data_IF_995059310181
#
_entry.id   IF_995059310181
#
_cell.length_a   1.000
_cell.length_b   1.000
_cell.length_c   1.000
_cell.angle_alpha   90.00
_cell.angle_beta   90.00
_cell.angle_gamma   90.00
#
_symmetry.space_group_name_H-M   'P 1'
#
loop_
_entity.id
_entity.type
_entity.pdbx_description
1 polymer ?
#
# COMPACT_ATOMS: atom_id res chain seq x y z
N UNK A 1 -61.25 -64.37 30.75
CA UNK A 1 -61.37 -62.69 31.10
C UNK A 1 -60.56 -61.62 30.19
N UNK A 2 -61.32 -60.59 29.58
CA UNK A 2 -60.79 -59.73 29.40
C UNK A 2 -59.86 -58.95 30.95
N UNK A 3 -58.62 -57.93 30.01
CA UNK A 3 -58.67 -56.68 30.54
C UNK A 3 -57.62 -56.61 29.26
N UNK A 4 -57.51 -55.44 28.51
CA UNK A 4 -57.04 -54.16 27.98
C UNK A 4 -56.17 -53.34 28.34
N UNK A 5 -55.32 -52.85 28.25
CA UNK A 5 -54.95 -51.38 28.27
C UNK A 5 -53.31 -51.44 28.83
N UNK A 6 -52.08 -50.44 27.99
CA UNK A 6 -52.34 -49.90 27.18
C UNK A 6 -51.00 -48.98 26.74
N UNK A 7 -51.20 -48.94 25.68
CA UNK A 7 -49.72 -48.37 25.26
C UNK A 7 -49.66 -47.18 24.73
N UNK A 8 -48.58 -46.84 26.29
CA UNK A 8 -48.67 -45.30 26.36
C UNK A 8 -47.63 -44.90 25.51
N UNK A 9 -48.24 -44.24 24.02
CA UNK A 9 -47.41 -43.80 22.77
C UNK A 9 -47.53 -42.08 23.42
N UNK A 10 -45.83 -41.84 24.33
CA UNK A 10 -45.50 -40.24 24.54
C UNK A 10 -44.79 -40.04 23.32
N UNK A 11 -45.29 -39.31 22.22
CA UNK A 11 -44.08 -38.05 21.87
C UNK A 11 -43.07 -38.46 21.06
N UNK A 12 -42.99 -38.34 19.73
CA UNK A 12 -41.69 -37.85 18.76
C UNK A 12 -41.35 -36.53 18.59
N UNK A 13 -42.44 -35.77 19.27
CA UNK A 13 -43.02 -34.34 18.90
C UNK A 13 -41.53 -33.44 19.81
N UNK A 14 -40.93 -33.71 20.87
CA UNK A 14 -39.78 -33.00 21.71
C UNK A 14 -38.66 -33.14 21.20
N UNK A 15 -38.23 -33.77 20.27
CA UNK A 15 -37.06 -33.66 19.65
C UNK A 15 -36.89 -32.52 18.48
N UNK A 16 -37.71 -32.23 17.85
CA UNK A 16 -38.12 -31.33 16.68
C UNK A 16 -38.14 -30.00 17.04
N UNK A 17 -38.31 -29.50 18.22
CA UNK A 17 -38.17 -27.95 18.99
C UNK A 17 -36.93 -27.65 19.20
N UNK A 18 -35.98 -28.48 19.74
CA UNK A 18 -34.12 -28.57 20.36
C UNK A 18 -33.62 -27.97 19.11
N UNK A 19 -34.09 -28.26 17.61
CA UNK A 19 -33.15 -28.11 16.62
C UNK A 19 -33.78 -26.71 16.04
N UNK A 20 -35.20 -25.95 16.46
CA UNK A 20 -35.23 -24.81 15.96
C UNK A 20 -34.84 -23.13 16.68
N UNK A 21 -33.88 -23.85 17.39
CA UNK A 21 -33.13 -22.36 18.19
C UNK A 21 -31.69 -22.23 18.71
N UNK A 22 -31.74 -23.79 17.47
CA UNK A 22 -29.99 -22.97 17.17
C UNK A 22 -29.16 -22.50 15.82
N UNK A 23 -30.09 -21.86 15.13
CA UNK A 23 -29.89 -20.97 14.27
C UNK A 23 -29.57 -19.77 14.97
N UNK A 24 -28.72 -19.31 15.59
CA UNK A 24 -28.09 -18.35 15.62
C UNK A 24 -27.37 -17.94 14.69
N UNK A 25 -27.83 -17.30 13.13
CA UNK A 25 -26.94 -16.62 12.62
C UNK A 25 -26.06 -16.21 13.55
N UNK A 26 -24.91 -16.36 13.51
CA UNK A 26 -23.46 -15.71 13.86
C UNK A 26 -23.39 -15.11 12.56
N UNK A 27 -23.83 -13.95 12.90
CA UNK A 27 -24.07 -12.33 12.11
C UNK A 27 -22.47 -12.14 12.63
N UNK A 28 -21.61 -12.62 12.68
CA UNK A 28 -20.02 -12.33 12.43
C UNK A 28 -20.55 -11.36 11.42
N UNK A 29 -19.97 -10.27 11.80
CA UNK A 29 -19.83 -9.09 11.08
C UNK A 29 -18.41 -9.21 9.98
N UNK A 30 -18.71 -9.91 9.07
CA UNK A 30 -17.76 -10.16 8.17
C UNK A 30 -17.25 -8.72 7.88
N UNK A 31 -16.14 -8.00 8.78
CA UNK A 31 -15.53 -7.12 9.06
C UNK A 31 -15.12 -6.99 7.29
N UNK A 32 -15.88 -5.80 6.85
CA UNK A 32 -15.73 -5.79 5.07
C UNK A 32 -13.85 -4.68 5.39
N UNK A 33 -13.06 -5.27 4.48
CA UNK A 33 -12.20 -4.30 4.44
C UNK A 33 -12.12 -3.16 4.26
N UNK A 34 -11.50 -2.19 4.15
CA UNK A 34 -11.46 -0.80 4.01
C UNK A 34 -11.52 -0.38 2.19
N UNK A 35 -12.52 0.20 1.89
CA UNK A 35 -13.13 0.82 0.62
C UNK A 35 -12.16 2.05 0.37
N UNK A 36 -11.03 2.28 -0.53
CA UNK A 36 -10.45 3.06 -0.47
C UNK A 36 -11.52 3.51 -1.52
N UNK A 37 -11.11 5.16 -1.47
CA UNK A 37 -12.04 5.90 -2.60
C UNK A 37 -11.50 6.60 -3.78
N UNK A 38 -9.78 6.48 -3.31
CA UNK A 38 -9.32 6.84 -4.17
C UNK A 38 -8.17 4.99 -4.37
N UNK A 39 -8.45 4.18 -5.55
CA UNK A 39 -7.22 3.23 -5.87
C UNK A 39 -6.74 3.53 -7.17
N UNK A 40 -5.34 3.64 -7.43
CA UNK A 40 -4.53 3.74 -8.76
C UNK A 40 -3.55 3.05 -8.89
N UNK A 41 -3.17 1.99 -9.73
CA UNK A 41 -2.24 1.40 -9.61
C UNK A 41 -1.63 1.39 -10.83
N UNK A 42 -0.75 2.07 -11.08
CA UNK A 42 -0.18 2.49 -13.17
C UNK A 42 1.45 1.54 -12.97
N UNK A 43 1.22 1.02 -14.14
CA UNK A 43 2.39 0.14 -14.66
C UNK A 43 2.58 1.58 -15.42
N UNK A 44 4.03 1.74 -15.17
CA UNK A 44 4.75 2.94 -16.02
C UNK A 44 5.68 2.39 -17.31
N UNK A 45 5.36 2.90 -18.25
CA UNK A 45 6.25 1.93 -19.62
C UNK A 45 5.35 1.21 -20.17
N UNK A 46 4.08 0.85 -19.46
CA UNK A 46 2.81 -0.39 -19.74
C UNK A 46 1.83 0.37 -20.80
N UNK A 47 1.33 -0.73 -21.83
CA UNK A 47 0.44 -0.76 -22.31
C UNK A 47 -0.49 -1.90 -22.62
N UNK A 48 -1.77 -2.05 -21.70
CA UNK A 48 -2.63 -2.70 -21.62
C UNK A 48 -3.23 -2.82 -20.03
N UNK A 49 -4.27 -3.77 -19.56
CA UNK A 49 -4.14 -4.03 -18.49
C UNK A 49 -3.46 -5.46 -17.84
N UNK A 50 -2.81 -5.52 -16.72
CA UNK A 50 -2.09 -6.34 -16.11
C UNK A 50 -2.78 -7.12 -14.64
N UNK A 51 -2.79 -8.51 -14.54
CA UNK A 51 -2.73 -8.77 -13.24
C UNK A 51 -1.51 -9.31 -12.20
N UNK A 52 -1.38 -8.69 -11.40
CA UNK A 52 -0.09 -9.27 -10.44
C UNK A 52 -0.44 -10.29 -10.21
N UNK A 53 0.36 -11.22 -9.06
CA UNK A 53 0.15 -12.43 -8.94
C UNK A 53 -1.05 -12.16 -7.48
N UNK A 54 -1.09 -11.08 -6.46
CA UNK A 54 -2.15 -10.99 -5.94
C UNK A 54 -3.16 -10.26 -6.58
N UNK A 55 -3.55 -10.50 -7.35
CA UNK A 55 -5.26 -10.42 -8.32
C UNK A 55 -5.17 -9.03 -8.66
N UNK A 56 -4.23 -7.74 -7.73
CA UNK A 56 -4.41 -6.33 -8.14
C UNK A 56 -4.49 -6.21 -9.51
N UNK A 57 -5.31 -5.33 -9.74
CA UNK A 57 -5.09 -4.91 -11.44
C UNK A 57 -4.28 -3.47 -11.78
N UNK A 58 -3.11 -3.56 -12.78
CA UNK A 58 -2.40 -2.87 -13.02
C UNK A 58 -2.66 -1.83 -14.28
N UNK A 59 -2.48 -0.30 -14.47
CA UNK A 59 -3.23 -0.33 -15.87
C UNK A 59 -2.42 0.41 -16.23
N UNK A 60 -1.77 0.18 -17.69
CA UNK A 60 -0.21 0.59 -18.12
C UNK A 60 -0.34 2.09 -18.57
N UNK A 61 0.70 2.73 -18.32
CA UNK A 61 0.49 4.64 -18.57
C UNK A 61 0.52 5.09 -19.87
N UNK A 62 0.47 3.81 -20.89
CA UNK A 62 0.14 4.37 -22.39
C UNK A 62 -1.04 4.05 -22.51
N UNK A 63 -2.04 2.95 -21.70
CA UNK A 63 -3.50 3.06 -22.05
C UNK A 63 -3.95 4.22 -22.21
N UNK A 64 -5.21 4.64 -22.64
CA UNK A 64 -6.17 5.67 -22.73
C UNK A 64 -7.17 5.35 -21.41
N UNK A 65 -6.95 6.34 -21.11
CA UNK A 65 -7.73 6.57 -19.73
C UNK A 65 -8.05 7.60 -18.88
N UNK A 66 -8.91 8.19 -17.98
CA UNK A 66 -9.07 9.75 -17.50
C UNK A 66 -8.68 10.08 -15.91
N UNK A 67 -8.27 9.29 -15.97
CA UNK A 67 -7.51 9.70 -13.85
C UNK A 67 -6.16 10.22 -14.14
N UNK A 68 -5.47 10.17 -14.97
CA UNK A 68 -4.34 10.75 -15.28
C UNK A 68 -3.76 11.08 -16.40
N UNK A 69 -2.47 11.81 -16.55
CA UNK A 69 -2.18 12.80 -17.60
C UNK A 69 -0.60 12.87 -17.48
N UNK A 70 0.14 12.54 -18.59
CA UNK A 70 1.68 12.28 -18.24
C UNK A 70 2.28 13.55 -19.57
N UNK A 71 2.80 14.73 -18.43
CA UNK A 71 3.81 15.54 -18.90
C UNK A 71 5.35 15.12 -18.64
N UNK A 72 5.91 15.67 -20.15
CA UNK A 72 5.42 16.33 -21.44
C UNK A 72 5.07 15.17 -22.27
N UNK A 73 4.12 16.04 -23.05
CA UNK A 73 3.82 14.75 -24.09
C UNK A 73 4.57 14.39 -25.10
N UNK A 74 5.86 14.91 -25.19
CA UNK A 74 6.81 14.51 -26.35
C UNK A 74 7.50 13.73 -25.75
N UNK A 75 8.46 12.74 -26.99
CA UNK A 75 8.75 11.80 -26.94
C UNK A 75 10.05 11.81 -25.84
N UNK A 76 10.53 12.54 -24.59
CA UNK A 76 11.27 12.58 -24.46
C UNK A 76 12.01 11.89 -23.13
N UNK A 77 10.79 10.60 -22.87
CA UNK A 77 11.03 9.80 -21.85
C UNK A 77 10.77 8.38 -22.79
N UNK A 78 11.70 7.41 -22.64
CA UNK A 78 12.08 6.12 -22.96
C UNK A 78 11.15 4.98 -22.27
N UNK A 79 10.84 3.79 -22.90
CA UNK A 79 10.12 3.27 -22.36
C UNK A 79 11.13 1.72 -22.58
N UNK A 80 10.96 0.91 -21.62
CA UNK A 80 11.41 -0.21 -21.57
C UNK A 80 10.69 -1.33 -21.15
N UNK A 81 10.78 -2.81 -21.61
CA UNK A 81 10.55 -4.03 -20.85
C UNK A 81 11.33 -4.47 -20.60
N UNK A 82 10.94 -5.43 -19.25
CA UNK A 82 12.23 -6.33 -18.36
C UNK A 82 11.00 -7.86 -18.42
N UNK A 83 12.57 -8.29 -17.99
CA UNK A 83 11.30 -9.86 -17.71
C UNK A 83 10.63 -10.23 -16.25
N UNK A 84 10.76 -8.96 -15.57
CA UNK A 84 9.83 -9.38 -14.31
C UNK A 84 8.26 -8.85 -14.50
N UNK A 85 7.72 -9.25 -12.90
CA UNK A 85 5.91 -9.04 -13.49
C UNK A 85 5.32 -7.66 -13.16
N UNK A 86 4.31 -7.04 -13.82
CA UNK A 86 4.03 -6.09 -13.18
C UNK A 86 3.78 -6.02 -11.57
N UNK A 87 4.46 -4.51 -11.10
CA UNK A 87 4.79 -3.46 -11.71
C UNK A 87 6.06 -3.23 -12.61
N UNK A 88 6.70 -4.56 -11.96
CA UNK A 88 8.13 -4.27 -12.67
C UNK A 88 8.41 -4.59 -14.19
N UNK A 89 7.58 -4.80 -14.94
CA UNK A 89 7.63 -5.47 -16.06
C UNK A 89 7.52 -4.82 -17.17
N UNK A 90 7.56 -3.23 -17.14
CA UNK A 90 8.46 -2.21 -17.62
C UNK A 90 8.97 -1.15 -16.72
N UNK A 91 9.29 0.11 -17.58
CA UNK A 91 9.74 0.88 -16.53
C UNK A 91 9.75 2.54 -18.03
N UNK A 92 9.29 3.30 -17.13
CA UNK A 92 9.75 5.05 -17.73
C UNK A 92 10.45 5.82 -17.33
N UNK A 93 11.42 6.23 -18.46
CA UNK A 93 12.80 6.44 -18.16
C UNK A 93 13.04 8.19 -18.71
N UNK A 94 13.77 8.82 -18.24
CA UNK A 94 14.36 9.98 -19.12
C UNK A 94 15.33 10.39 -18.22
N UNK A 95 16.20 11.08 -19.38
CA UNK A 95 17.43 12.35 -18.92
C UNK A 95 16.78 13.88 -18.32
N UNK A 96 15.50 13.69 -19.22
CA UNK A 96 14.63 15.17 -18.69
C UNK A 96 13.82 15.04 -17.82
N UNK A 97 13.11 15.87 -17.02
CA UNK A 97 11.92 16.17 -16.39
C UNK A 97 10.70 15.32 -16.92
N UNK A 98 10.48 14.48 -16.28
CA UNK A 98 8.92 14.36 -16.28
C UNK A 98 7.77 14.23 -14.96
N UNK A 99 6.41 14.30 -15.46
CA UNK A 99 5.44 14.72 -14.56
C UNK A 99 4.16 13.91 -14.94
N UNK A 100 3.92 12.70 -13.57
CA UNK A 100 2.36 12.10 -14.00
C UNK A 100 1.36 13.40 -12.94
N UNK A 101 0.60 13.85 -13.82
CA UNK A 101 -1.01 14.26 -12.72
C UNK A 101 -1.72 13.82 -12.78
N UNK A 102 -2.14 13.11 -11.42
CA UNK A 102 -3.40 12.44 -11.11
C UNK A 102 -4.60 13.49 -10.39
N UNK A 103 -5.37 12.88 -11.25
CA UNK A 103 -7.08 13.73 -10.34
C UNK A 103 -7.32 13.02 -9.12
N UNK A 104 -7.82 13.52 -7.97
CA UNK A 104 -7.75 12.28 -6.70
C UNK A 104 -8.49 13.33 -5.64
N UNK A 105 -9.20 12.67 -5.17
CA UNK A 105 -10.12 13.13 -3.99
C UNK A 105 -9.39 13.87 -2.92
N UNK A 106 -9.78 14.71 -2.66
CA UNK A 106 -9.26 15.44 -0.91
C UNK A 106 -8.52 14.41 0.03
N UNK A 107 -7.71 14.92 1.05
CA UNK A 107 -7.39 13.80 2.41
C UNK A 107 -6.37 13.47 1.92
N UNK A 108 -6.02 12.33 2.78
CA UNK A 108 -4.53 11.30 2.86
C UNK A 108 -4.47 10.38 1.95
N UNK A 109 -3.68 10.21 1.71
CA UNK A 109 -3.12 9.30 0.41
C UNK A 109 -1.88 8.49 0.55
N UNK A 110 -1.83 7.06 0.42
CA UNK A 110 -0.66 6.75 0.52
C UNK A 110 0.01 6.87 -1.27
N UNK A 111 1.34 7.07 -1.52
CA UNK A 111 1.89 7.08 -2.56
C UNK A 111 2.80 5.48 -3.08
N UNK A 112 2.84 5.09 -3.25
CA UNK A 112 4.08 3.98 -3.53
C UNK A 112 4.61 3.96 -5.03
N UNK A 113 5.97 4.08 -4.77
CA UNK A 113 6.83 4.35 -5.95
C UNK A 113 7.89 2.96 -5.88
N UNK A 114 7.13 2.51 -7.07
CA UNK A 114 8.00 0.89 -7.55
C UNK A 114 9.16 0.88 -8.60
N UNK A 115 10.57 0.68 -7.90
CA UNK A 115 11.66 0.50 -8.79
C UNK A 115 12.20 -0.66 -8.74
N UNK A 116 12.55 -1.12 -10.52
CA UNK A 116 13.38 -2.57 -10.80
C UNK A 116 14.49 -1.82 -10.94
N UNK A 117 16.14 -1.88 -10.05
CA UNK A 117 17.50 -1.26 -10.78
C UNK A 117 18.05 -2.25 -11.19
N UNK A 118 17.73 -1.84 -12.74
CA UNK A 118 18.81 -2.73 -13.21
C UNK A 118 18.98 -1.50 -14.18
N UNK A 119 20.28 -1.81 -15.39
CA UNK A 119 20.72 -1.41 -16.62
C UNK A 119 19.45 -1.62 -17.42
N UNK A 120 18.89 -0.57 -18.14
CA UNK A 120 18.36 -0.67 -19.32
C UNK A 120 18.89 0.23 -20.59
N UNK A 121 18.85 -0.56 -21.62
CA UNK A 121 19.47 0.04 -22.98
C UNK A 121 19.65 1.66 -22.82
N UNK A 122 20.83 1.74 -23.23
CA UNK A 122 21.11 3.00 -23.15
C UNK A 122 21.24 3.86 -21.83
N UNK A 123 21.10 3.35 -20.53
CA UNK A 123 20.93 3.71 -18.94
C UNK A 123 21.15 2.76 -18.25
N UNK A 124 22.62 3.04 -17.75
CA UNK A 124 23.02 2.31 -17.07
C UNK A 124 22.91 2.65 -15.56
N UNK A 125 22.79 1.05 -15.17
CA UNK A 125 22.05 1.18 -13.55
C UNK A 125 22.77 2.04 -12.74
N UNK A 126 23.97 2.75 -12.40
CA UNK A 126 24.74 3.50 -11.61
C UNK A 126 23.88 5.17 -11.76
N UNK A 127 23.55 5.52 -13.18
CA UNK A 127 23.85 7.08 -13.61
C UNK A 127 22.27 6.74 -13.41
N UNK A 128 20.85 6.22 -12.22
CA UNK A 128 19.78 6.56 -11.95
C UNK A 128 19.43 7.25 -10.98
N UNK A 129 19.87 8.63 -10.89
CA UNK A 129 20.19 9.41 -10.30
C UNK A 129 19.01 10.64 -9.88
N UNK A 130 18.26 10.57 -9.28
CA UNK A 130 17.51 11.57 -9.56
C UNK A 130 16.25 11.69 -8.34
N UNK A 131 15.49 13.24 -8.27
CA UNK A 131 14.76 13.61 -7.75
C UNK A 131 13.26 13.25 -7.94
N UNK A 132 12.18 12.85 -6.48
CA UNK A 132 11.09 12.84 -7.12
C UNK A 132 10.30 13.92 -6.32
N UNK A 133 9.34 14.84 -6.60
CA UNK A 133 8.66 15.58 -6.06
C UNK A 133 6.96 15.03 -5.84
N UNK A 134 5.97 15.32 -5.07
CA UNK A 134 4.63 15.09 -5.21
C UNK A 134 4.46 16.37 -4.50
N UNK A 135 3.36 17.27 -5.23
CA UNK A 135 2.79 18.51 -5.50
C UNK A 135 4.01 19.30 -4.73
N UNK A 136 4.05 19.91 -3.66
CA UNK A 136 5.00 20.62 -2.66
C UNK A 136 5.81 19.81 -1.96
N UNK A 137 5.96 18.45 -1.46
CA UNK A 137 6.63 17.91 -1.10
C UNK A 137 7.48 17.25 -1.87
N UNK A 138 8.71 17.30 -1.58
CA UNK A 138 10.15 16.49 -2.01
C UNK A 138 10.35 15.53 -1.52
N UNK A 139 9.44 14.07 -2.41
CA UNK A 139 9.58 12.58 -1.37
C UNK A 139 10.88 11.73 -1.71
N UNK A 140 11.65 12.36 -2.56
CA UNK A 140 13.12 11.45 -2.93
C UNK A 140 14.19 12.89 -3.69
N UNK A 141 15.14 13.30 -2.81
CA UNK A 141 16.33 14.21 -3.27
C UNK A 141 17.69 13.28 -3.11
N UNK A 142 18.22 13.36 -4.11
CA UNK A 142 19.62 12.77 -4.72
C UNK A 142 19.59 11.08 -4.94
N UNK A 143 18.22 10.64 -5.02
CA UNK A 143 18.27 9.05 -4.72
C UNK A 143 18.83 8.72 -5.99
N UNK A 144 19.48 7.25 -5.65
CA UNK A 144 19.98 6.45 -6.21
C UNK A 144 19.26 5.41 -5.91
N UNK A 145 18.55 4.45 -7.06
CA UNK A 145 17.97 3.54 -6.90
C UNK A 145 18.51 2.08 -6.79
N UNK A 146 19.52 2.16 -7.26
CA UNK A 146 21.30 1.00 -7.41
C UNK A 146 21.65 0.56 -5.83
N UNK A 147 21.86 1.95 -5.61
CA UNK A 147 22.28 2.06 -3.70
C UNK A 147 21.24 1.35 -2.59
N UNK A 148 20.13 1.34 -2.85
CA UNK A 148 18.69 0.96 -2.15
C UNK A 148 18.69 -0.13 -2.17
N UNK A 149 18.51 -0.76 -3.86
CA UNK A 149 18.40 -2.24 -4.05
C UNK A 149 19.79 -3.36 -3.63
N UNK A 150 21.07 -2.45 -3.52
CA UNK A 150 21.97 -2.86 -3.31
C UNK A 150 22.09 -3.20 -1.51
N UNK A 151 21.64 -2.44 -0.89
CA UNK A 151 21.37 -2.31 0.28
C UNK A 151 20.43 -3.48 0.88
N UNK A 152 19.02 -3.79 0.41
CA UNK A 152 18.35 -4.43 0.54
C UNK A 152 18.92 -5.73 0.02
N UNK A 153 19.55 -6.11 -0.47
CA UNK A 153 19.81 -6.96 -1.59
C UNK A 153 18.82 -7.86 -2.70
N UNK A 154 17.78 -6.64 -2.76
CA UNK A 154 16.80 -7.13 -3.57
C UNK A 154 16.80 -5.95 -4.90
N UNK A 155 16.88 -6.53 -6.55
CA UNK A 155 16.80 -5.54 -7.32
C UNK A 155 15.53 -4.80 -7.49
N UNK A 156 14.39 -5.23 -7.17
CA UNK A 156 13.15 -4.99 -6.81
C UNK A 156 12.22 -4.43 -5.56
N UNK A 157 12.12 -2.98 -5.46
CA UNK A 157 11.44 -2.58 -4.39
C UNK A 157 10.60 -1.47 -4.37
N UNK A 158 9.66 -1.02 -3.01
CA UNK A 158 9.20 0.14 -3.85
C UNK A 158 9.10 1.28 -2.19
N UNK A 159 9.15 2.30 -2.40
CA UNK A 159 8.83 3.56 -1.58
C UNK A 159 7.46 3.89 -1.35
N UNK A 160 7.21 3.73 0.32
CA UNK A 160 6.15 4.69 0.58
C UNK A 160 5.85 5.74 1.48
N UNK A 161 5.15 6.37 0.40
CA UNK A 161 4.95 7.97 1.21
C UNK A 161 3.33 7.73 1.99
N UNK A 162 3.27 8.82 3.29
CA UNK A 162 1.53 9.39 2.97
C UNK A 162 1.95 10.93 2.94
N UNK A 163 0.71 11.55 2.15
CA UNK A 163 0.51 13.32 1.98
C UNK A 163 -0.71 13.18 2.48
N UNK A 164 -1.19 14.62 2.26
CA UNK A 164 -2.18 14.79 2.53
C UNK A 164 -2.49 15.83 1.11
N UNK A 165 -3.51 15.52 0.38
CA UNK A 165 -3.95 16.15 -0.81
C UNK A 165 -5.51 17.25 -0.35
N UNK A 166 -4.69 18.48 -0.30
CA UNK A 166 -5.86 19.49 -0.44
C UNK A 166 -6.84 19.52 -1.26
N UNK A 167 -7.96 20.38 -0.78
CA UNK A 167 -9.59 20.35 -1.93
C UNK A 167 -9.37 21.16 -2.80
N UNK A 168 -7.82 22.07 -2.39
CA UNK A 168 -7.72 23.18 -3.75
C UNK A 168 -6.65 22.80 -4.61
N UNK A 169 -6.10 21.31 -4.18
CA UNK A 169 -4.56 21.06 -5.06
C UNK A 169 -5.22 18.80 -5.66
N UNK A 170 -6.94 18.76 -5.80
CA UNK A 170 -7.47 17.52 -6.52
C UNK A 170 -5.79 17.45 -7.46
N UNK A 171 -5.25 17.80 -8.29
CA UNK A 171 -4.64 17.26 -9.49
C UNK A 171 -3.11 17.81 -8.52
N UNK A 172 -2.63 15.98 -8.59
CA UNK A 172 -1.60 15.70 -7.59
C UNK A 172 -0.27 15.54 -9.02
N UNK A 173 0.51 16.68 -8.70
CA UNK A 173 1.79 16.66 -9.43
C UNK A 173 2.99 15.79 -8.79
N UNK A 174 3.01 14.77 -9.20
CA UNK A 174 4.25 13.53 -9.37
C UNK A 174 5.68 14.10 -10.02
N UNK A 175 6.34 14.75 -9.91
CA UNK A 175 7.54 14.94 -10.45
C UNK A 175 8.78 14.10 -10.38
N UNK A 176 9.24 13.95 -11.82
CA UNK A 176 10.86 12.84 -11.48
C UNK A 176 11.61 13.93 -12.51
N UNK A 177 12.75 14.13 -11.90
CA UNK A 177 14.19 14.86 -12.13
C UNK A 177 15.21 14.45 -12.07
N UNK A 178 15.93 14.00 -13.37
CA UNK A 178 17.39 13.33 -13.21
C UNK A 178 18.15 14.50 -12.54
N UNK A 179 19.61 14.27 -11.77
CA UNK A 179 20.26 14.78 -10.89
C UNK A 179 21.07 16.05 -12.17
N UNK A 180 20.51 17.46 -12.28
CA UNK A 180 21.73 17.79 -12.77
C UNK A 180 23.65 17.92 -12.93
N UNK A 181 23.86 17.60 -11.49
CA UNK A 181 25.32 17.01 -10.87
C UNK A 181 26.06 16.26 -11.71
N UNK A 182 24.85 15.23 -12.45
CA UNK A 182 26.05 14.26 -12.89
C UNK A 182 25.72 13.82 -14.35
N UNK A 183 26.69 13.35 -14.76
CA UNK A 183 26.57 13.46 -16.71
C UNK A 183 25.57 11.70 -17.22
N UNK A 184 24.96 12.10 -18.06
CA UNK A 184 24.02 11.20 -18.19
C UNK A 184 23.10 10.55 -17.33
N UNK A 185 22.67 11.49 -16.08
CA UNK A 185 21.87 11.16 -15.32
C UNK A 185 20.26 11.06 -15.63
N UNK A 186 19.84 9.85 -15.17
CA UNK A 186 18.48 9.84 -15.74
C UNK A 186 17.31 9.53 -14.19
N UNK A 187 15.92 9.66 -14.28
CA UNK A 187 14.73 9.03 -13.65
C UNK A 187 14.42 8.43 -13.99
N UNK A 188 13.53 7.37 -13.31
CA UNK A 188 13.29 6.59 -13.95
C UNK A 188 11.95 5.66 -12.66
N UNK A 189 11.17 5.30 -13.41
CA UNK A 189 10.05 4.54 -12.44
C UNK A 189 9.28 3.31 -13.21
N UNK A 190 8.87 2.15 -12.61
CA UNK A 190 7.73 0.98 -12.63
C UNK A 190 6.91 1.15 -12.29
N UNK A 191 6.29 1.47 -11.39
CA UNK A 191 4.88 1.20 -11.11
C UNK A 191 4.86 3.06 -10.16
N UNK A 192 3.49 2.85 -10.21
CA UNK A 192 2.92 3.91 -9.26
C UNK A 192 1.88 3.58 -8.95
N UNK A 193 1.53 3.56 -7.15
CA UNK A 193 -0.24 3.09 -6.80
C UNK A 193 -0.16 4.18 -5.74
N UNK A 194 -1.13 4.40 -5.73
CA UNK A 194 -2.25 5.86 -4.77
C UNK A 194 -3.19 5.10 -4.43
N UNK A 195 -3.52 4.99 -2.89
CA UNK A 195 -4.86 4.36 -2.13
C UNK A 195 -4.98 5.44 -0.96
N UNK A 196 -6.45 6.06 -1.01
CA UNK A 196 -6.81 6.64 -0.25
C UNK A 196 -6.37 5.98 1.06
N UNK A 197 -6.16 7.18 2.08
CA UNK A 197 -5.56 6.26 3.35
C UNK A 197 -7.49 6.99 4.34
N UNK A 198 -8.01 6.02 5.41
CA UNK A 198 -9.09 6.86 6.53
C UNK A 198 -8.37 7.93 7.05
N UNK A 199 -9.26 8.66 7.64
CA UNK A 199 -8.43 9.71 8.15
C UNK A 199 -8.03 9.19 9.75
N UNK A 200 -7.73 10.05 10.51
CA UNK A 200 -6.98 9.86 11.91
C UNK A 200 -6.03 8.37 11.87
N UNK A 201 -5.84 8.01 11.27
CA UNK A 201 -4.55 6.88 10.46
C UNK A 201 -3.03 7.36 11.27
N UNK A 202 -2.50 8.13 10.79
CA UNK A 202 -1.73 8.65 11.21
C UNK A 202 -1.12 9.87 11.69
N UNK A 203 -2.46 10.80 11.12
CA UNK A 203 -2.59 12.94 11.23
C UNK A 203 -3.02 12.71 12.14
N UNK A 204 -3.11 14.00 12.40
CA UNK A 204 -3.74 14.80 13.75
C UNK A 204 -4.00 14.09 15.14
N UNK A 205 -2.69 13.40 14.97
CA UNK A 205 -2.19 12.47 16.26
C UNK A 205 -1.34 12.84 16.90
N UNK A 206 -1.86 13.63 18.17
CA UNK A 206 -1.13 14.08 19.16
C UNK A 206 -0.26 13.26 20.15
N UNK A 207 1.22 13.41 20.04
CA UNK A 207 2.09 12.06 21.17
C UNK A 207 3.52 12.94 21.84
N UNK A 208 3.73 12.71 22.85
CA UNK A 208 5.38 13.28 23.73
C UNK A 208 6.30 13.06 22.26
N UNK A 209 7.16 13.64 22.82
CA UNK A 209 8.45 13.38 22.23
C UNK A 209 9.41 12.51 23.07
N UNK A 210 9.84 11.61 23.10
CA UNK A 210 10.39 10.84 23.89
C UNK A 210 12.02 11.86 24.67
N UNK A 211 11.21 11.83 26.13
CA UNK A 211 12.34 12.41 27.01
C UNK A 211 12.02 14.24 27.18
N UNK A 212 10.79 14.65 26.46
CA UNK A 212 9.98 16.08 26.50
C UNK A 212 8.88 16.02 27.01
N UNK A 213 8.22 17.28 27.47
CA UNK A 213 7.06 16.91 28.06
C UNK A 213 6.00 17.92 27.16
N UNK A 214 6.77 18.53 25.95
CA UNK A 214 6.38 18.61 25.20
C UNK A 214 5.09 17.88 24.16
N UNK A 215 3.98 17.72 23.79
CA UNK A 215 3.53 17.14 22.96
C UNK A 215 3.70 17.95 21.29
N UNK A 216 4.04 16.88 20.51
CA UNK A 216 3.78 17.41 18.74
C UNK A 216 3.06 17.08 18.39
N UNK A 217 2.39 17.49 17.18
CA UNK A 217 1.39 16.62 15.98
C UNK A 217 1.62 16.90 14.51
N UNK A 218 1.51 15.47 14.37
CA UNK A 218 1.46 15.27 12.70
C UNK A 218 0.42 16.16 12.13
N UNK A 219 0.80 16.96 11.37
CA UNK A 219 0.10 17.82 11.09
C UNK A 219 -0.27 17.23 9.75
N UNK A 220 -1.58 17.42 8.85
CA UNK A 220 -2.20 17.25 7.43
C UNK A 220 -0.86 18.04 6.04
N UNK A 221 -0.11 18.91 6.59
CA UNK A 221 0.67 19.54 6.36
C UNK A 221 2.24 18.89 5.92
N UNK A 222 2.53 17.55 6.81
CA UNK A 222 3.05 16.56 7.05
C UNK A 222 3.36 16.33 5.51
N UNK A 223 4.67 15.46 5.17
CA UNK A 223 4.82 14.48 4.52
C UNK A 223 5.42 12.73 5.10
N UNK A 224 4.75 11.87 5.54
CA UNK A 224 5.61 10.76 6.05
C UNK A 224 6.12 9.49 4.78
N UNK A 225 7.54 9.39 5.69
CA UNK A 225 7.51 8.07 4.73
C UNK A 225 7.82 7.09 5.58
N UNK A 226 6.85 5.57 5.20
CA UNK A 226 7.12 4.66 6.03
C UNK A 226 8.71 4.04 5.52
N UNK A 227 9.36 3.61 6.74
CA UNK A 227 10.45 2.83 6.78
C UNK A 227 10.10 1.69 7.26
N UNK A 228 9.88 1.09 8.40
CA UNK A 228 9.34 -0.21 9.07
C UNK A 228 7.80 -0.05 8.78
N UNK A 229 7.17 -1.65 8.78
CA UNK A 229 6.05 -1.96 9.08
C UNK A 229 6.00 -3.28 9.61
N UNK A 230 5.60 -3.66 10.90
CA UNK A 230 6.18 -4.49 11.51
C UNK A 230 4.79 -5.78 12.34
N UNK A 231 4.58 -6.68 12.27
CA UNK A 231 3.84 -7.41 12.94
C UNK A 231 4.46 -8.24 14.08
N UNK A 232 4.23 -7.37 15.20
CA UNK A 232 5.22 -8.44 16.00
C UNK A 232 4.94 -9.06 16.66
N UNK A 233 5.28 -10.95 17.06
CA UNK A 233 4.96 -11.71 17.11
C UNK A 233 4.08 -12.64 16.24
N UNK A 234 3.95 -11.86 15.26
CA UNK A 234 3.24 -12.41 13.64
C UNK A 234 4.17 -12.92 12.89
N UNK A 235 3.24 -13.55 11.95
CA UNK A 235 4.17 -13.93 10.41
C UNK A 235 3.62 -12.45 9.64
N UNK A 236 4.50 -12.64 8.52
CA UNK A 236 4.32 -11.47 7.55
C UNK A 236 2.47 -11.39 6.52
N UNK A 237 2.75 -10.73 6.37
CA UNK A 237 1.24 -9.82 5.96
C UNK A 237 1.46 -9.15 4.69
N UNK A 238 0.85 -9.67 3.35
CA UNK A 238 0.96 -9.59 2.39
C UNK A 238 -0.04 -8.08 1.83
N UNK A 239 -0.04 -7.49 1.02
CA UNK A 239 -1.19 -6.37 0.75
C UNK A 239 -2.46 -6.80 0.97
N UNK A 240 -2.56 -7.71 -0.01
CA UNK A 240 -4.09 -8.44 0.16
C UNK A 240 -4.53 -8.69 1.33
N UNK A 241 -3.43 -9.23 2.26
CA UNK A 241 -4.06 -9.87 3.56
C UNK A 241 -4.10 -8.29 4.85
N UNK A 242 -3.74 -7.14 4.18
CA UNK A 242 -4.17 -5.69 4.78
C UNK A 242 -5.48 -5.95 5.52
N UNK A 243 -6.01 -4.64 5.60
CA UNK A 243 -7.12 -4.41 5.83
C UNK A 243 -7.88 -3.38 4.71
N UNK A 244 -7.49 -3.44 3.58
CA UNK A 244 -7.82 -2.91 2.39
C UNK A 244 -6.93 -1.59 2.04
N UNK A 245 -6.28 -1.20 3.12
CA UNK A 245 -5.12 -0.37 2.53
C UNK A 245 -3.44 -0.69 2.00
N UNK A 246 -3.83 -2.41 1.58
CA UNK A 246 -2.53 -2.87 0.61
C UNK A 246 -1.11 -2.32 1.15
N UNK A 247 -1.08 -2.58 2.26
CA UNK A 247 0.51 -2.43 3.08
C UNK A 247 0.74 -3.68 3.59
N UNK A 248 1.90 -3.83 3.29
CA UNK A 248 2.99 -4.98 3.84
C UNK A 248 3.04 -5.06 5.41
N UNK A 249 3.46 -5.95 5.76
CA UNK A 249 3.74 -6.24 7.27
C UNK A 249 4.47 -7.18 7.44
N UNK A 250 5.96 -7.03 7.86
CA UNK A 250 6.83 -7.57 8.14
C UNK A 250 6.88 -8.53 9.55
N UNK A 251 7.45 -10.05 9.67
CA UNK A 251 7.63 -10.35 11.09
C UNK A 251 8.69 -9.78 11.44
N UNK A 252 8.83 -9.82 12.54
CA UNK A 252 9.93 -9.21 13.83
C UNK A 252 10.73 -9.96 13.92
N UNK A 253 11.21 -11.36 14.01
CA UNK A 253 12.51 -11.80 13.66
C UNK A 253 13.78 -10.74 13.31
N UNK A 254 13.97 -10.50 12.12
CA UNK A 254 15.04 -9.86 11.92
C UNK A 254 15.61 -8.50 12.50
N UNK A 255 14.65 -8.09 13.12
CA UNK A 255 14.88 -6.95 14.48
C UNK A 255 14.96 -6.96 15.69
N UNK A 256 15.01 -8.28 16.17
CA UNK A 256 15.61 -8.67 17.56
C UNK A 256 16.65 -8.82 18.06
N UNK A 257 16.96 -7.90 18.31
CA UNK A 257 18.66 -7.49 19.24
C UNK A 257 18.97 -8.12 20.18
N UNK A 258 17.52 -9.15 21.00
CA UNK A 258 18.15 -9.73 22.46
C UNK A 258 16.16 -10.75 22.81
N UNK A 259 16.71 -12.13 21.88
CA UNK A 259 15.89 -12.97 21.98
C UNK A 259 15.74 -13.40 23.00
N UNK A 260 15.45 -13.04 24.43
CA UNK A 260 14.93 -13.54 25.19
C UNK A 260 13.18 -13.90 25.54
N UNK A 261 12.88 -14.88 25.75
CA UNK A 261 11.32 -15.23 25.94
C UNK A 261 10.90 -14.02 26.85
N UNK A 262 10.31 -12.93 26.15
CA UNK A 262 8.92 -12.19 26.91
C UNK A 262 7.66 -12.81 26.42
N UNK A 263 7.45 -13.35 26.80
CA UNK A 263 5.85 -13.79 26.69
C UNK A 263 4.83 -13.62 27.51
N UNK A 264 4.48 -12.17 27.73
CA UNK A 264 2.53 -12.51 27.76
C UNK A 264 2.03 -12.93 26.81
N UNK A 265 0.83 -13.87 26.74
CA UNK A 265 -0.10 -14.69 24.98
C UNK A 265 -0.30 -13.34 24.46
N UNK A 266 -0.22 -13.21 23.68
CA UNK A 266 -1.14 -12.13 22.62
C UNK A 266 -2.00 -12.95 21.83
N UNK A 267 -3.16 -12.55 21.92
CA UNK A 267 -4.44 -12.72 21.06
C UNK A 267 -4.60 -12.38 20.05
N UNK A 268 -4.32 -13.15 19.02
CA UNK A 268 -4.07 -13.08 17.72
C UNK A 268 -5.90 -13.43 17.29
N UNK A 269 -6.32 -13.21 17.70
CA UNK A 269 -7.80 -13.41 17.37
C UNK A 269 -8.48 -11.58 17.34
N UNK A 270 -7.76 -10.91 18.03
CA UNK A 270 -8.05 -9.59 17.36
C UNK A 270 -8.35 -9.15 15.90
N UNK A 271 -9.70 -9.17 15.32
CA UNK A 271 -9.26 -8.17 14.27
C UNK A 271 -9.78 -6.63 14.48
N UNK A 272 -8.55 -5.71 14.01
CA UNK A 272 -8.18 -4.06 13.78
C UNK A 272 -9.81 -3.49 12.77
N UNK A 273 -10.65 -2.84 13.71
CA UNK A 273 -10.95 -2.29 13.01
C UNK A 273 -10.88 -0.55 12.66
N UNK A 274 -11.15 -0.09 11.93
CA UNK A 274 -10.24 1.25 10.71
C UNK A 274 -12.21 2.28 10.94
N UNK A 275 -13.04 1.42 11.56
CA UNK A 275 -14.29 2.11 10.86
C UNK A 275 -15.15 2.95 11.61
N UNK A 276 -14.26 3.19 13.11
CA UNK A 276 -14.74 4.15 14.06
C UNK A 276 -13.78 5.11 14.78
N UNK A 277 -13.72 5.99 14.88
CA UNK A 277 -12.37 6.58 15.63
C UNK A 277 -13.26 7.32 16.91
N UNK A 278 -13.18 7.21 18.08
CA UNK A 278 -13.50 7.70 18.86
C UNK A 278 -13.05 9.05 19.52
N UNK A 279 -14.38 9.57 19.20
CA UNK A 279 -14.59 11.14 19.95
C UNK A 279 -13.97 11.44 20.90
#
# INVERSE_FOLDING_TARGET
MKNTGDRCLITPTYILFFIHHMAFAVSGASDTPYEAVDSILLACGSNGTFHSLEYRTWIGDISPGHSYYFQPKNDTSRIFTTPQQPPYSAARLSHSQFTYILNLTAGQKFIRLYFYSTSYPGFDRPKAFFSVKAGSFTLLSNFRASLTADALGEDSFFKEFCINVEESQRLLNITFKSSPDYKDSYAFINGIEIVSMPLNLYYDLSFLFVGQEKRFMIETSNALESLYRINVGGSDISPLGDTGMFRTWSADDAYLTDARPSALSVNTSIVLRFTKISN
#
